data_IF_125487703154
#
_entry.id   IF_125487703154
#
_cell.length_a   1.000
_cell.length_b   1.000
_cell.length_c   1.000
_cell.angle_alpha   90.00
_cell.angle_beta   90.00
_cell.angle_gamma   90.00
#
_symmetry.space_group_name_H-M   'P 1'
#
loop_
_entity.id
_entity.type
_entity.pdbx_description
1 polymer ?
#
# COMPACT_ATOMS: atom_id res chain seq x y z
N UNK A 1 8.54 -25.35 25.90
CA UNK A 1 8.95 -25.39 24.78
C UNK A 1 8.15 -23.65 24.07
N UNK A 2 9.13 -23.03 23.84
CA UNK A 2 8.54 -21.47 23.72
C UNK A 2 7.47 -21.10 22.49
N UNK A 3 6.46 -20.85 23.11
CA UNK A 3 4.65 -20.85 22.75
C UNK A 3 5.24 -19.11 21.84
N UNK A 4 4.82 -18.79 20.59
CA UNK A 4 4.19 -17.58 20.35
C UNK A 4 4.02 -16.41 21.49
N UNK A 5 2.69 -16.84 22.35
CA UNK A 5 2.68 -15.64 23.44
C UNK A 5 4.09 -15.72 24.44
N UNK A 6 4.67 -16.47 24.79
CA UNK A 6 5.62 -16.50 25.46
C UNK A 6 7.43 -15.23 25.08
N UNK A 7 7.08 -15.07 23.59
CA UNK A 7 8.08 -14.95 22.89
C UNK A 7 7.89 -13.17 21.88
N UNK A 8 7.14 -13.16 21.91
CA UNK A 8 5.69 -12.02 21.17
C UNK A 8 4.96 -11.15 22.07
N UNK A 9 5.48 -9.71 22.55
CA UNK A 9 4.69 -8.71 23.02
C UNK A 9 3.95 -8.36 22.29
N UNK A 10 3.85 -8.28 20.83
CA UNK A 10 2.94 -7.93 19.59
C UNK A 10 2.17 -9.03 19.42
N UNK A 11 2.48 -9.81 19.63
CA UNK A 11 1.37 -11.09 19.34
C UNK A 11 0.55 -10.86 20.29
N UNK A 12 0.69 -11.15 21.58
CA UNK A 12 -0.10 -10.77 22.79
C UNK A 12 -1.35 -9.54 22.93
N UNK A 13 -0.52 -8.73 22.33
CA UNK A 13 -1.64 -7.34 22.15
C UNK A 13 -2.38 -7.35 21.24
N UNK A 14 -1.79 -7.95 19.96
CA UNK A 14 -2.97 -8.43 19.03
C UNK A 14 -4.21 -9.60 19.70
N UNK A 15 -4.05 -10.08 19.96
CA UNK A 15 -4.79 -11.10 20.57
C UNK A 15 -5.94 -10.05 21.58
N UNK A 16 -5.51 -9.54 21.78
CA UNK A 16 -6.22 -8.47 22.73
C UNK A 16 -7.31 -7.13 22.18
N UNK A 17 -7.41 -6.91 20.79
CA UNK A 17 -7.64 -5.98 19.91
C UNK A 17 -8.97 -5.93 19.64
N UNK A 18 -10.10 -5.41 20.15
CA UNK A 18 -11.62 -5.71 19.94
C UNK A 18 -11.88 -5.76 18.31
N UNK A 19 -11.24 -4.78 17.64
CA UNK A 19 -11.20 -4.45 16.46
C UNK A 19 -9.96 -4.86 15.49
N UNK A 20 -9.88 -4.84 14.26
CA UNK A 20 -9.08 -5.15 13.46
C UNK A 20 -7.86 -3.93 13.55
N UNK A 21 -6.52 -4.70 13.58
CA UNK A 21 -5.27 -3.67 13.43
C UNK A 21 -4.96 -2.11 12.30
N UNK A 22 -5.05 -1.43 12.25
CA UNK A 22 -5.19 -0.30 11.39
C UNK A 22 -3.90 -0.24 10.40
N UNK A 23 -2.80 -1.14 10.71
CA UNK A 23 -1.32 -1.30 9.31
C UNK A 23 -2.37 -3.08 8.96
N UNK A 24 -3.57 -3.42 8.85
CA UNK A 24 -4.59 -4.62 8.24
C UNK A 24 -3.86 -4.57 6.91
N UNK A 25 -2.93 -5.40 6.17
CA UNK A 25 -3.19 -6.00 5.11
C UNK A 25 -4.11 -6.91 4.55
N UNK A 26 -4.33 -7.23 3.62
CA UNK A 26 -5.21 -8.25 2.66
C UNK A 26 -4.15 -9.69 2.85
N UNK A 27 -4.93 -10.75 3.09
CA UNK A 27 -4.25 -11.99 3.41
C UNK A 27 -2.89 -12.36 1.92
N UNK A 28 -2.01 -12.10 1.87
CA UNK A 28 -1.36 -13.20 1.03
C UNK A 28 -1.64 -14.29 0.26
N UNK A 29 -1.77 -14.49 -0.70
CA UNK A 29 -2.08 -15.43 -1.37
C UNK A 29 -0.90 -16.79 -1.73
N UNK A 30 -1.87 -17.92 -1.31
CA UNK A 30 -0.77 -19.02 -1.95
C UNK A 30 -0.71 -18.97 -3.18
N UNK A 31 0.22 -19.67 -4.17
CA UNK A 31 0.09 -19.74 -5.80
C UNK A 31 -1.34 -20.60 -6.27
N UNK A 32 -2.02 -21.48 -5.38
CA UNK A 32 -3.50 -21.88 -5.84
C UNK A 32 -4.52 -20.79 -5.16
N UNK A 33 -4.37 -19.74 -5.13
CA UNK A 33 -5.11 -18.71 -5.10
C UNK A 33 -5.92 -18.41 -3.28
N UNK A 34 -5.49 -19.56 -2.60
CA UNK A 34 -5.84 -19.41 -1.50
C UNK A 34 -5.37 -18.33 -0.68
N UNK A 35 -6.14 -18.10 0.69
CA UNK A 35 -5.60 -16.93 1.30
C UNK A 35 -4.60 -17.89 2.57
N UNK A 36 -3.69 -17.09 2.92
CA UNK A 36 -2.28 -17.78 3.75
C UNK A 36 -2.78 -17.29 4.95
N UNK A 37 -3.30 -17.66 6.14
CA UNK A 37 -3.51 -17.82 7.58
C UNK A 37 -2.65 -17.44 8.20
N UNK A 38 -2.36 -16.75 8.55
CA UNK A 38 -1.05 -16.96 9.71
C UNK A 38 -1.17 -17.67 11.22
N UNK A 39 -0.47 -18.41 11.65
CA UNK A 39 -1.03 -19.05 13.00
C UNK A 39 -1.06 -17.82 14.41
N UNK A 40 -2.18 -17.96 14.72
CA UNK A 40 -2.40 -17.04 15.89
C UNK A 40 -3.81 -15.61 15.20
N UNK A 41 -3.22 -16.23 14.27
CA UNK A 41 -4.59 -14.80 13.56
C UNK A 41 -5.91 -15.23 14.16
N UNK A 42 -6.53 -13.59 14.57
CA UNK A 42 -7.86 -13.49 14.74
C UNK A 42 -8.56 -12.80 14.15
N UNK A 43 -8.23 -12.46 12.99
CA UNK A 43 -9.05 -11.51 12.00
C UNK A 43 -9.17 -11.50 11.21
N UNK A 44 -10.07 -11.56 10.32
CA UNK A 44 -10.88 -12.02 8.58
C UNK A 44 -10.01 -10.66 8.30
N UNK A 45 -8.87 -10.84 7.15
CA UNK A 45 -8.20 -9.84 6.19
C UNK A 45 -9.15 -10.76 4.91
N UNK A 46 -10.07 -10.87 4.41
CA UNK A 46 -10.41 -10.79 2.94
C UNK A 46 -10.78 -9.58 2.76
N UNK A 47 -11.14 -9.13 1.42
CA UNK A 47 -11.66 -7.59 1.07
C UNK A 47 -13.31 -8.27 1.29
N UNK A 48 -14.30 -7.52 1.72
CA UNK A 48 -15.04 -7.65 1.81
C UNK A 48 -16.14 -7.44 0.12
N UNK A 49 -17.19 -7.22 0.39
CA UNK A 49 -18.34 -7.63 -0.61
C UNK A 49 -17.71 -6.09 -1.15
N UNK A 50 -17.58 -5.76 -2.56
CA UNK A 50 -16.75 -4.20 -3.40
C UNK A 50 -15.84 -4.36 -3.51
N UNK A 51 -15.10 -5.13 -2.66
CA UNK A 51 -13.38 -5.16 -3.08
C UNK A 51 -12.98 -4.06 -1.98
N UNK A 52 -13.66 -2.93 -1.37
CA UNK A 52 -12.76 -1.52 -1.19
C UNK A 52 -12.15 -1.51 0.48
N UNK A 53 -13.46 -2.86 1.07
CA UNK A 53 -12.80 -2.91 2.85
C UNK A 53 -12.50 -4.28 3.18
N UNK A 54 -11.35 -4.42 4.29
CA UNK A 54 -11.34 -5.41 4.59
C UNK A 54 -12.51 -6.27 5.58
N UNK A 55 -12.68 -6.97 5.90
CA UNK A 55 -13.69 -7.58 6.83
C UNK A 55 -14.01 -7.19 8.12
N UNK A 56 -12.57 -7.24 8.56
CA UNK A 56 -12.19 -6.80 9.83
C UNK A 56 -12.39 -7.63 11.23
N UNK A 57 -13.37 -8.64 10.98
CA UNK A 57 -14.19 -9.47 12.11
C UNK A 57 -12.96 -9.51 12.59
N UNK A 58 -13.28 -9.74 13.76
CA UNK A 58 -12.36 -10.85 14.99
C UNK A 58 -13.15 -12.06 15.33
N UNK A 59 -12.63 -13.20 15.64
CA UNK A 59 -12.91 -13.97 15.65
C UNK A 59 -11.90 -15.19 16.70
N UNK A 60 -12.67 -16.05 17.79
CA UNK A 60 -12.30 -16.53 18.97
C UNK A 60 -10.63 -17.43 18.39
N UNK A 61 -10.56 -17.83 17.49
CA UNK A 61 -9.46 -18.73 16.83
C UNK A 61 -8.85 -18.69 15.01
N UNK A 62 -8.04 -19.45 15.20
CA UNK A 62 -7.49 -19.09 13.33
C UNK A 62 -9.01 -20.23 12.80
N UNK A 63 -9.28 -21.35 13.22
CA UNK A 63 -9.94 -22.08 12.86
C UNK A 63 -11.33 -21.38 12.17
N UNK A 64 -11.92 -20.53 13.05
CA UNK A 64 -12.87 -19.66 13.31
C UNK A 64 -12.92 -18.60 12.52
N UNK A 65 -11.58 -18.19 12.18
CA UNK A 65 -10.96 -17.14 10.72
C UNK A 65 -11.56 -17.73 9.64
N UNK A 66 -10.74 -19.13 9.27
CA UNK A 66 -11.36 -19.99 8.06
C UNK A 66 -12.92 -20.16 7.69
N UNK A 67 -13.90 -20.81 8.86
CA UNK A 67 -15.06 -20.75 9.02
C UNK A 67 -15.57 -19.59 8.19
N UNK A 68 -15.12 -18.49 8.82
CA UNK A 68 -15.83 -17.39 8.37
C UNK A 68 -15.40 -16.94 6.87
N UNK A 69 -13.98 -17.34 6.44
CA UNK A 69 -13.85 -17.37 5.25
C UNK A 69 -14.98 -18.04 4.47
N UNK A 70 -14.84 -19.07 4.50
CA UNK A 70 -15.80 -20.03 4.05
C UNK A 70 -17.66 -19.70 3.94
N UNK A 71 -18.07 -19.53 5.03
CA UNK A 71 -19.17 -19.04 5.20
C UNK A 71 -19.36 -17.77 4.24
N UNK A 72 -18.70 -16.79 4.55
CA UNK A 72 -18.91 -15.17 4.18
C UNK A 72 -18.47 -14.60 2.90
N UNK A 73 -17.28 -15.71 2.19
CA UNK A 73 -16.19 -15.25 1.27
C UNK A 73 -16.22 -16.07 0.06
N UNK A 74 -16.95 -17.39 0.86
CA UNK A 74 -16.74 -18.52 -0.28
C UNK A 74 -16.04 -19.25 -0.69
N UNK A 75 -14.74 -19.40 0.37
CA UNK A 75 -13.55 -19.81 0.05
C UNK A 75 -13.32 -21.30 0.78
N UNK A 76 -13.74 -22.10 0.14
CA UNK A 76 -13.48 -23.88 0.19
C UNK A 76 -12.31 -24.17 1.43
N UNK A 77 -12.49 -23.89 2.26
CA UNK A 77 -11.44 -23.92 3.67
C UNK A 77 -10.86 -25.92 3.48
N UNK A 78 -11.51 -26.89 3.06
CA UNK A 78 -11.26 -28.15 2.72
C UNK A 78 -10.26 -28.13 1.37
N UNK A 79 -10.38 -27.07 0.45
CA UNK A 79 -9.54 -27.52 -0.31
C UNK A 79 -8.54 -26.71 -0.19
N UNK A 80 -8.12 -25.29 0.46
CA UNK A 80 -7.17 -25.13 0.85
C UNK A 80 -6.08 -26.05 1.27
N UNK A 81 -4.67 -25.65 0.77
CA UNK A 81 -3.58 -27.00 0.45
C UNK A 81 -2.88 -26.41 1.62
N UNK A 82 -2.91 -25.61 2.52
CA UNK A 82 -2.27 -24.52 3.81
C UNK A 82 -2.59 -25.33 5.03
N UNK A 83 -3.91 -25.58 5.09
CA UNK A 83 -5.06 -26.02 6.28
C UNK A 83 -4.26 -27.15 6.44
N UNK A 84 -4.01 -28.46 5.64
CA UNK A 84 -3.51 -29.52 5.95
C UNK A 84 -2.37 -29.67 6.68
N UNK A 85 -1.33 -28.82 6.50
CA UNK A 85 0.32 -29.16 6.91
C UNK A 85 0.47 -28.80 8.06
N UNK A 86 -0.83 -27.95 8.79
CA UNK A 86 -0.16 -27.36 10.29
C UNK A 86 -0.64 -28.02 10.97
N UNK A 87 0.17 -29.00 11.54
CA UNK A 87 -0.14 -30.23 12.66
C UNK A 87 1.23 -30.52 13.91
N UNK A 88 2.09 -29.57 13.05
CA UNK A 88 3.56 -29.80 13.79
C UNK A 88 4.23 -28.71 14.67
N UNK A 89 4.43 -28.52 15.58
CA UNK A 89 5.47 -27.28 16.32
C UNK A 89 6.20 -25.93 15.45
N UNK A 90 5.91 -24.99 15.84
CA UNK A 90 6.53 -24.09 15.16
C UNK A 90 8.17 -24.01 15.34
N UNK A 91 9.07 -24.34 14.07
CA UNK A 91 10.51 -24.21 14.03
C UNK A 91 10.79 -23.05 14.91
N UNK A 92 11.84 -22.67 15.17
CA UNK A 92 12.39 -21.45 15.90
C UNK A 92 12.08 -19.97 14.64
N UNK A 93 12.86 -20.48 13.63
CA UNK A 93 13.08 -19.30 12.51
C UNK A 93 11.46 -19.15 12.23
N UNK A 94 10.44 -19.76 11.69
CA UNK A 94 9.12 -19.92 12.18
C UNK A 94 8.42 -18.84 12.97
N UNK A 95 9.03 -18.76 14.45
CA UNK A 95 8.47 -18.05 15.26
C UNK A 95 9.41 -17.09 15.38
N UNK A 96 10.26 -16.71 14.71
CA UNK A 96 10.60 -15.48 14.28
C UNK A 96 10.06 -14.42 13.06
N UNK A 97 9.71 -15.03 12.01
CA UNK A 97 9.21 -14.39 11.00
C UNK A 97 7.97 -14.29 11.57
N UNK A 98 6.81 -15.22 12.62
CA UNK A 98 5.47 -14.50 12.96
C UNK A 98 5.80 -13.20 14.35
N UNK A 99 6.88 -13.56 14.79
CA UNK A 99 7.20 -11.81 15.64
C UNK A 99 7.13 -10.69 14.51
N UNK A 100 7.95 -10.78 13.56
CA UNK A 100 7.99 -9.62 12.38
C UNK A 100 6.75 -9.37 12.10
N UNK A 101 5.81 -10.83 11.69
CA UNK A 101 4.65 -9.89 11.27
C UNK A 101 3.78 -9.69 12.00
N UNK A 102 3.42 -10.23 13.39
CA UNK A 102 3.02 -9.50 14.62
C UNK A 102 3.06 -7.70 15.00
N UNK A 103 4.54 -7.88 14.77
CA UNK A 103 4.78 -6.52 15.18
C UNK A 103 4.44 -5.14 13.70
N UNK A 104 5.03 -5.98 12.63
CA UNK A 104 4.29 -4.46 11.56
C UNK A 104 2.87 -4.82 11.42
N UNK A 105 2.18 -5.94 11.72
CA UNK A 105 0.47 -5.75 12.07
C UNK A 105 0.14 -4.64 12.93
N UNK A 106 0.31 -4.85 14.08
CA UNK A 106 0.28 -3.61 14.88
C UNK A 106 0.97 -2.67 15.31
N UNK A 107 1.65 -2.16 14.11
CA UNK A 107 3.10 -1.12 14.60
C UNK A 107 2.33 0.15 14.59
N UNK A 108 0.87 0.61 14.45
CA UNK A 108 0.37 1.55 14.99
C UNK A 108 -0.69 1.70 16.39
N UNK A 109 -0.73 0.04 16.50
CA UNK A 109 -1.33 0.40 17.26
C UNK A 109 -0.36 0.86 19.15
N UNK A 110 -0.57 0.76 20.50
CA UNK A 110 0.14 0.80 21.36
C UNK A 110 -0.04 -0.66 22.28
N UNK A 111 1.45 -0.19 22.52
CA UNK A 111 1.33 -1.56 23.80
C UNK A 111 3.07 -1.57 24.51
N UNK A 112 2.50 -2.70 25.43
CA UNK A 112 3.99 -3.07 26.53
C UNK A 112 5.27 -3.52 25.31
N UNK A 113 6.41 -2.82 25.27
CA UNK A 113 7.52 -3.40 24.54
C UNK A 113 7.86 -3.51 23.43
N UNK A 114 6.51 -2.63 22.57
CA UNK A 114 6.80 -1.89 20.99
C UNK A 114 8.51 -1.35 21.03
N UNK A 115 9.00 -2.25 20.36
CA UNK A 115 10.37 -1.54 19.84
C UNK A 115 10.07 0.05 19.90
N UNK A 116 11.24 0.66 20.67
CA UNK A 116 11.64 2.30 20.32
C UNK A 116 11.82 2.73 18.89
N UNK A 117 12.56 1.81 18.08
CA UNK A 117 13.27 1.86 16.70
C UNK A 117 11.74 1.82 15.93
N UNK A 118 10.75 1.58 16.24
CA UNK A 118 9.40 2.17 15.88
C UNK A 118 8.83 3.29 15.85
N UNK A 119 9.49 3.86 16.97
CA UNK A 119 8.97 5.27 16.88
C UNK A 119 9.93 5.99 16.53
N UNK A 120 11.34 5.53 15.72
CA UNK A 120 12.23 6.42 15.30
C UNK A 120 11.87 5.92 13.74
N UNK A 121 11.59 5.29 13.32
CA UNK A 121 10.57 5.13 12.33
C UNK A 121 9.49 6.02 11.36
N UNK A 122 8.94 6.19 12.70
CA UNK A 122 7.84 7.00 12.69
C UNK A 122 8.60 8.46 11.89
N UNK A 123 9.83 8.82 11.80
CA UNK A 123 10.34 10.09 11.18
C UNK A 123 11.20 9.44 9.88
N UNK A 124 11.40 8.71 9.82
CA UNK A 124 12.39 8.13 8.37
C UNK A 124 11.05 7.56 7.44
N UNK A 125 10.05 7.10 8.03
CA UNK A 125 8.94 6.38 6.68
C UNK A 125 7.99 7.67 6.26
N UNK A 126 7.90 8.65 7.42
CA UNK A 126 6.98 9.76 7.50
C UNK A 126 7.84 11.21 6.56
N UNK A 127 9.06 11.02 6.39
CA UNK A 127 9.82 12.04 5.55
C UNK A 127 10.55 11.12 4.67
N UNK A 128 10.20 9.94 4.11
CA UNK A 128 10.50 8.96 2.79
C UNK A 128 9.16 10.06 2.05
N UNK A 129 7.86 9.35 2.84
CA UNK A 129 6.36 9.49 1.93
C UNK A 129 6.87 10.71 1.94
N UNK A 130 7.18 12.11 2.49
CA UNK A 130 6.93 13.68 2.65
C UNK A 130 8.50 13.75 1.60
N UNK A 131 9.46 13.36 1.68
CA UNK A 131 10.68 13.26 0.79
C UNK A 131 9.92 12.86 -1.25
N UNK A 132 9.63 11.95 -1.17
CA UNK A 132 9.28 10.78 -2.37
C UNK A 132 8.25 12.59 -2.73
N UNK A 133 7.15 12.85 -2.30
CA UNK A 133 6.09 13.81 -2.61
C UNK A 133 6.82 15.28 -2.99
N UNK A 134 7.82 15.54 -1.90
CA UNK A 134 8.88 16.59 -2.55
C UNK A 134 9.24 16.75 -3.69
N UNK A 135 9.64 15.61 -3.94
CA UNK A 135 10.95 15.12 -4.91
C UNK A 135 9.77 14.91 -6.04
N UNK A 136 8.35 14.46 -6.23
CA UNK A 136 7.73 14.49 -7.15
C UNK A 136 7.24 15.77 -8.07
N UNK A 137 7.11 16.57 -6.68
CA UNK A 137 6.44 18.21 -6.83
C UNK A 137 7.50 19.21 -7.18
N UNK A 138 8.35 18.13 -7.43
CA UNK A 138 9.50 19.69 -7.49
C UNK A 138 10.16 19.02 -9.06
N UNK A 139 10.16 17.60 -9.47
CA UNK A 139 10.00 17.13 -10.84
C UNK A 139 8.97 17.99 -11.81
N UNK A 140 7.76 17.81 -11.35
CA UNK A 140 6.38 18.22 -11.72
C UNK A 140 6.70 19.62 -12.28
N UNK A 141 7.27 20.57 -10.95
CA UNK A 141 7.76 22.19 -11.44
C UNK A 141 8.77 22.45 -12.15
N UNK A 142 9.90 21.28 -12.21
CA UNK A 142 11.06 21.70 -13.13
C UNK A 142 9.82 21.20 -14.53
N UNK A 143 9.59 20.45 -15.43
CA UNK A 143 8.40 19.87 -16.43
C UNK A 143 7.54 21.22 -16.79
N UNK A 144 6.97 21.93 -15.49
CA UNK A 144 5.90 23.18 -15.93
C UNK A 144 6.70 24.51 -16.69
N UNK A 145 8.22 24.53 -16.09
CA UNK A 145 8.93 25.44 -15.96
C UNK A 145 9.50 25.33 -17.66
N UNK A 146 10.01 24.34 -17.74
CA UNK A 146 9.92 23.67 -19.20
C UNK A 146 8.94 23.95 -20.20
N UNK A 147 8.15 23.78 -20.14
CA UNK A 147 6.80 23.80 -20.66
C UNK A 147 6.31 24.96 -20.69
N UNK A 148 6.56 26.06 -19.85
CA UNK A 148 6.48 27.29 -19.68
C UNK A 148 7.17 28.13 -21.13
N UNK A 149 8.75 27.77 -21.14
CA UNK A 149 10.00 28.22 -21.70
C UNK A 149 9.30 27.85 -23.31
N UNK A 150 9.37 26.69 -23.58
CA UNK A 150 8.77 25.76 -24.88
C UNK A 150 7.89 27.15 -25.35
N UNK A 151 6.70 27.30 -24.37
CA UNK A 151 5.39 27.99 -25.01
C UNK A 151 5.72 29.37 -25.19
N UNK A 152 6.55 30.63 -24.75
CA UNK A 152 6.76 31.59 -24.70
C UNK A 152 7.87 31.63 -26.03
N UNK A 153 8.67 30.56 -26.01
CA UNK A 153 9.52 30.65 -27.55
C UNK A 153 8.33 30.34 -28.56
N UNK A 154 7.30 29.49 -27.98
CA UNK A 154 6.22 29.52 -29.45
C UNK A 154 5.29 30.53 -29.85
N UNK A 155 5.33 31.10 -28.72
CA UNK A 155 4.93 32.22 -29.37
C UNK A 155 4.96 33.68 -29.66
N UNK A 156 6.96 33.43 -29.11
CA UNK A 156 7.47 34.41 -30.03
C UNK A 156 7.74 34.19 -31.44
N UNK A 157 7.51 32.76 -31.98
CA UNK A 157 7.63 32.47 -33.16
C UNK A 157 6.13 32.68 -34.07
N UNK A 158 5.35 32.70 -33.44
CA UNK A 158 3.98 33.00 -34.06
C UNK A 158 3.58 34.30 -34.37
N UNK A 159 4.37 35.27 -33.58
CA UNK A 159 4.71 36.94 -33.75
C UNK A 159 5.10 37.05 -34.75
N UNK A 160 6.12 36.28 -34.92
CA UNK A 160 7.37 36.82 -36.24
C UNK A 160 6.70 36.16 -37.08
N UNK A 161 5.86 34.77 -37.41
CA UNK A 161 4.94 34.32 -38.43
C UNK A 161 4.39 35.51 -38.89
N UNK A 162 3.27 35.80 -37.78
CA UNK A 162 2.42 36.88 -37.72
C UNK A 162 2.83 38.35 -38.96
N UNK A 163 3.82 38.96 -38.24
CA UNK A 163 4.72 39.94 -38.49
C UNK A 163 5.16 39.60 -40.03
N UNK A 164 5.56 38.42 -40.72
CA UNK A 164 5.90 38.01 -42.27
C UNK A 164 4.71 38.25 -43.01
N UNK A 165 4.03 37.61 -42.50
CA UNK A 165 2.96 37.63 -43.24
C UNK A 165 1.77 39.04 -43.31
N UNK A 166 1.94 39.67 -42.74
CA UNK A 166 1.86 40.93 -43.02
C UNK A 166 2.49 41.85 -44.30
N UNK A 167 3.90 41.56 -43.80
CA UNK A 167 4.88 42.15 -44.81
C UNK A 167 4.40 41.49 -46.17
N UNK A 168 3.83 40.23 -46.34
CA UNK A 168 3.99 39.72 -47.22
C UNK A 168 2.30 39.81 -47.91
N UNK A 169 1.55 40.39 -47.33
CA UNK A 169 0.52 41.05 -47.62
C UNK A 169 0.30 42.36 -47.87
N UNK A 170 1.26 43.08 -47.76
CA UNK A 170 1.46 44.63 -48.28
C UNK A 170 2.21 44.19 -48.95
N UNK A 171 3.05 43.75 -49.42
CA UNK A 171 3.80 43.26 -51.05
C UNK A 171 3.14 42.90 -51.99
N UNK A 172 1.53 42.02 -51.50
CA UNK A 172 0.85 41.77 -52.81
C UNK A 172 -0.08 42.84 -52.87
N UNK A 173 -0.39 43.95 -52.17
CA UNK A 173 -1.19 44.85 -52.45
C UNK A 173 -0.71 46.02 -53.52
N UNK A 174 0.80 46.17 -52.75
CA UNK A 174 1.01 47.01 -53.70
C UNK A 174 1.66 45.87 -55.33
N UNK A 175 2.00 45.07 -55.31
CA UNK A 175 2.02 44.30 -56.66
C UNK A 175 0.68 44.04 -57.59
N UNK A 176 -0.59 44.17 -57.04
CA UNK A 176 -1.75 44.47 -57.33
C UNK A 176 -2.43 45.68 -58.35
N UNK A 177 -1.56 46.66 -57.43
CA UNK A 177 -2.39 47.89 -57.81
C UNK A 177 -0.87 48.68 -59.07
N UNK A 178 0.17 48.13 -59.37
CA UNK A 178 0.99 48.53 -60.45
C UNK A 178 0.28 47.56 -61.71
#
# INVERSE_FOLDING_TARGET
MKQLKDNSQAYVACDKLKALPNNSKPFPLHPGGYPIVQPGERFCRLLGFGGVHLCGRRCDNQHDVQYRMEREHNIKRKENPIYRKRGGRLKPDEIEQLKDFYIDLIKHEKYPGKPVSSLKRKRVDDLDDEAEVLIEEACVKKELEEARKVAIEAELRVKKLEERLEMIAQKKQELVED
#
